data_IF_578232141903
#
_entry.id   IF_578232141903
#
_cell.length_a   1.000
_cell.length_b   1.000
_cell.length_c   1.000
_cell.angle_alpha   90.00
_cell.angle_beta   90.00
_cell.angle_gamma   90.00
#
_symmetry.space_group_name_H-M   'P 1'
#
loop_
_entity.id
_entity.type
_entity.pdbx_description
1 polymer ?
#
# COMPACT_ATOMS: atom_id res chain seq x y z
N UNK A 1 3.40 -18.47 -2.13
CA UNK A 1 2.77 -17.26 -2.90
C UNK A 1 2.41 -16.66 -1.81
N UNK A 2 2.74 -15.38 -3.01
CA UNK A 2 2.26 -13.95 -2.06
C UNK A 2 1.60 -13.55 -2.81
N UNK A 3 0.28 -12.56 -2.86
CA UNK A 3 -1.05 -12.42 -2.85
C UNK A 3 -0.02 -10.88 -2.76
N UNK A 4 -0.03 -9.74 -3.97
CA UNK A 4 -0.06 -8.46 -4.22
C UNK A 4 -1.05 -7.38 -4.70
N UNK A 5 -1.25 -6.69 -4.16
CA UNK A 5 -2.40 -5.62 -5.01
C UNK A 5 -1.37 -4.45 -5.31
N UNK A 6 -1.61 -4.24 -6.55
CA UNK A 6 -1.00 -2.57 -7.37
C UNK A 6 -1.95 -1.61 -7.13
N UNK A 7 -1.86 -0.56 -6.38
CA UNK A 7 -2.72 0.54 -5.93
C UNK A 7 -2.26 1.64 -6.66
N UNK A 8 -3.73 2.72 -7.12
CA UNK A 8 -2.85 4.09 -7.30
C UNK A 8 -3.64 4.97 -6.29
N UNK A 9 -2.65 5.91 -5.56
CA UNK A 9 -2.82 6.35 -4.60
C UNK A 9 -4.06 8.12 -5.19
N UNK A 10 -5.39 8.16 -5.01
CA UNK A 10 -5.94 9.26 -5.02
C UNK A 10 -6.02 10.35 -4.63
N UNK A 11 -5.54 10.61 -3.70
CA UNK A 11 -5.16 11.61 -3.02
C UNK A 11 -3.67 11.46 -1.92
N UNK A 12 -2.83 12.71 -2.06
CA UNK A 12 -1.28 12.43 -1.51
C UNK A 12 -1.83 12.26 0.33
N UNK A 13 -1.26 11.30 0.64
CA UNK A 13 -1.22 11.15 1.88
C UNK A 13 0.07 11.05 2.68
N UNK A 14 0.35 12.09 3.65
CA UNK A 14 1.56 11.48 4.39
C UNK A 14 1.49 10.79 5.92
N UNK A 15 1.84 9.68 6.36
CA UNK A 15 1.53 8.88 7.12
C UNK A 15 2.62 9.40 8.11
N UNK A 16 2.53 10.57 8.26
CA UNK A 16 3.48 11.32 10.20
C UNK A 16 4.59 11.17 9.02
N UNK A 17 5.89 10.42 10.47
CA UNK A 17 6.81 10.41 10.06
C UNK A 17 7.20 9.37 9.04
N UNK A 18 6.79 8.67 8.82
CA UNK A 18 6.71 6.86 8.66
C UNK A 18 6.32 6.79 7.02
N UNK A 19 5.97 7.34 6.25
CA UNK A 19 5.67 7.07 4.89
C UNK A 19 4.50 8.25 3.84
N UNK A 20 5.22 8.38 2.56
CA UNK A 20 4.37 9.58 1.76
C UNK A 20 3.90 8.15 1.03
N UNK A 21 2.82 8.77 0.45
CA UNK A 21 1.84 8.36 -0.64
C UNK A 21 1.79 9.40 -1.72
N UNK A 22 2.61 9.85 -3.07
CA UNK A 22 2.06 11.03 -3.73
C UNK A 22 0.66 10.16 -4.55
N UNK A 23 -0.21 11.83 -4.86
CA UNK A 23 -1.49 11.76 -5.70
C UNK A 23 -0.77 11.03 -7.16
N UNK A 24 -2.04 10.40 -7.10
CA UNK A 24 -2.03 9.42 -8.50
C UNK A 24 -0.80 8.68 -8.81
N UNK A 25 0.22 8.42 -7.68
CA UNK A 25 1.28 7.40 -7.85
C UNK A 25 0.90 5.80 -7.36
N UNK A 26 1.39 5.11 -8.15
CA UNK A 26 1.00 4.01 -8.17
C UNK A 26 1.61 3.02 -7.05
N UNK A 27 1.32 2.14 -6.00
CA UNK A 27 2.03 1.69 -5.26
C UNK A 27 1.19 0.09 -5.29
N UNK A 28 2.53 -0.51 -4.74
CA UNK A 28 2.52 -2.08 -4.10
C UNK A 28 1.94 -2.36 -2.46
N UNK A 29 1.26 -3.03 -2.52
CA UNK A 29 0.30 -3.33 -1.33
C UNK A 29 0.27 -4.53 -1.18
N UNK A 30 0.37 -5.14 -0.05
CA UNK A 30 -0.07 -6.64 0.20
C UNK A 30 -1.08 -6.67 1.74
N UNK A 31 -1.39 -7.74 1.79
CA UNK A 31 -2.73 -8.62 3.44
C UNK A 31 -1.27 -9.08 3.89
N UNK A 32 -1.36 -8.42 5.20
CA UNK A 32 -0.59 -8.94 6.12
C UNK A 32 -1.52 -10.22 7.09
N UNK A 33 -0.71 -10.98 7.83
CA UNK A 33 -1.56 -12.06 8.17
C UNK A 33 -2.38 -11.88 9.58
N UNK A 34 -2.68 -10.97 10.18
CA UNK A 34 -3.80 -9.91 11.27
C UNK A 34 -4.81 -9.38 10.20
N UNK A 35 -4.61 -9.42 8.78
CA UNK A 35 -5.61 -8.92 8.13
C UNK A 35 -5.43 -7.46 7.60
N UNK A 36 -4.48 -7.03 8.13
CA UNK A 36 -4.23 -5.23 8.25
C UNK A 36 -3.68 -5.17 6.27
N UNK A 37 -3.89 -4.33 5.66
CA UNK A 37 -3.27 -3.91 4.45
C UNK A 37 -2.19 -3.13 4.95
N UNK A 38 -1.36 -3.74 4.32
CA UNK A 38 0.37 -2.69 4.00
C UNK A 38 0.54 -2.24 2.44
N UNK A 39 0.75 -0.96 2.84
CA UNK A 39 1.23 -0.56 1.23
C UNK A 39 2.72 -0.20 1.48
N UNK A 40 3.75 -0.22 0.53
CA UNK A 40 4.83 0.25 0.43
C UNK A 40 4.82 1.75 0.06
N UNK A 41 5.35 2.72 0.75
CA UNK A 41 5.61 4.23 0.63
C UNK A 41 6.85 4.75 -0.55
N UNK A 42 7.09 5.72 -0.62
CA UNK A 42 7.98 6.24 -1.15
C UNK A 42 9.41 5.90 -0.46
N UNK A 43 9.36 6.09 0.77
CA UNK A 43 10.52 6.03 1.38
C UNK A 43 11.06 4.02 1.65
N UNK A 44 10.24 3.23 0.73
CA UNK A 44 10.29 2.18 0.45
C UNK A 44 10.10 1.21 1.98
N UNK A 45 9.20 1.88 2.53
CA UNK A 45 8.17 1.58 4.03
C UNK A 45 6.94 0.78 3.54
N UNK A 46 7.08 0.04 4.47
CA UNK A 46 5.23 -0.73 4.44
C UNK A 46 4.50 -0.68 5.44
N UNK A 47 3.38 0.64 4.95
CA UNK A 47 3.01 1.15 6.04
C UNK A 47 1.71 0.70 6.23
N UNK A 48 1.10 0.46 7.27
CA UNK A 48 -0.56 0.20 7.31
C UNK A 48 -0.93 1.40 6.99
N UNK A 49 -2.07 1.61 5.78
CA UNK A 49 -3.38 2.18 5.32
C UNK A 49 -4.64 1.94 6.01
N UNK A 50 -4.84 1.03 6.19
CA UNK A 50 -5.96 0.57 6.63
C UNK A 50 -5.96 0.22 7.87
N UNK A 51 -6.51 1.11 8.70
CA UNK A 51 -7.36 0.95 10.13
C UNK A 51 -8.44 1.99 9.97
N UNK A 52 -9.73 0.76 10.68
CA UNK A 52 -10.67 1.84 10.90
C UNK A 52 -10.46 2.83 11.81
N UNK A 53 -9.43 3.18 12.17
CA UNK A 53 -9.18 4.26 12.92
C UNK A 53 -8.37 5.76 12.33
N UNK A 54 -7.99 5.23 10.91
CA UNK A 54 -8.32 6.48 9.72
C UNK A 54 -8.77 7.18 9.44
N UNK A 55 -10.10 7.14 10.29
CA UNK A 55 -10.91 8.10 9.99
C UNK A 55 -10.65 9.60 10.77
N UNK A 56 -10.17 10.46 9.57
CA UNK A 56 -10.10 11.56 9.47
C UNK A 56 -11.90 12.21 9.07
N UNK A 57 -12.20 13.20 9.66
CA UNK A 57 -13.58 13.78 10.00
C UNK A 57 -14.68 13.56 8.79
N UNK A 58 -13.93 13.52 7.92
CA UNK A 58 -14.46 12.67 6.35
C UNK A 58 -14.39 12.25 5.58
N UNK A 59 -15.66 10.94 5.85
CA UNK A 59 -15.52 9.60 5.23
C UNK A 59 -14.49 8.68 5.05
N UNK A 60 -14.54 7.39 5.16
CA UNK A 60 -13.32 6.36 4.81
C UNK A 60 -13.27 6.80 3.16
N UNK A 61 -12.40 7.98 2.70
CA UNK A 61 -11.66 8.15 1.47
C UNK A 61 -10.96 7.11 0.96
N UNK A 62 -11.14 6.04 0.25
CA UNK A 62 -10.39 5.01 0.53
C UNK A 62 -9.33 5.39 -0.85
N UNK A 63 -8.28 6.04 -0.03
CA UNK A 63 -7.12 6.95 -1.01
C UNK A 63 -6.31 6.09 -1.77
N UNK A 64 -6.31 4.95 -1.95
CA UNK A 64 -5.88 4.00 -2.82
C UNK A 64 -6.99 2.86 -3.66
N UNK A 65 -7.51 3.16 -4.72
CA UNK A 65 -7.53 2.48 -5.74
C UNK A 65 -7.33 1.41 -6.52
N UNK A 66 -7.49 0.16 -6.03
CA UNK A 66 -6.86 -1.29 -6.49
C UNK A 66 -7.27 -1.04 -7.90
N UNK A 67 -5.95 -1.38 -8.76
CA UNK A 67 -5.77 -1.42 -9.86
C UNK A 67 -5.76 -3.45 -10.91
N UNK A 68 -4.78 -3.83 -10.00
CA UNK A 68 -4.96 -5.04 -10.21
C UNK A 68 -4.15 -6.20 -9.13
N UNK A 69 -3.74 -7.41 -8.82
CA UNK A 69 -3.85 -8.08 -7.98
C UNK A 69 -2.10 -8.76 -8.78
N UNK A 70 -1.37 -9.39 -7.87
CA UNK A 70 -0.13 -9.95 -8.54
C UNK A 70 0.30 -10.64 -7.73
N UNK A 71 0.18 -11.96 -7.89
CA UNK A 71 1.18 -13.49 -7.25
C UNK A 71 2.27 -13.18 -8.21
N UNK A 72 3.19 -13.66 -6.63
CA UNK A 72 4.57 -14.01 -6.65
C UNK A 72 4.85 -15.24 -5.59
N UNK A 73 5.70 -16.37 -6.63
CA UNK A 73 6.18 -17.59 -5.92
C UNK A 73 7.11 -17.44 -4.35
N UNK A 74 7.77 -16.63 -4.47
CA UNK A 74 8.38 -16.82 -3.45
C UNK A 74 9.30 -15.00 -3.35
N UNK A 75 9.58 -14.93 -1.58
CA UNK A 75 10.35 -13.81 -1.48
C UNK A 75 11.56 -12.89 -2.25
N UNK A 76 12.05 -13.88 -3.20
CA UNK A 76 13.24 -13.31 -4.19
C UNK A 76 12.65 -12.18 -5.18
N UNK A 77 11.51 -13.14 -5.77
CA UNK A 77 10.54 -12.23 -6.99
C UNK A 77 10.09 -11.00 -6.55
N UNK A 78 9.44 -11.63 -4.81
CA UNK A 78 9.08 -9.81 -4.27
C UNK A 78 9.87 -9.08 -3.84
N UNK A 79 11.18 -8.84 -3.93
CA UNK A 79 12.24 -8.24 -3.64
C UNK A 79 12.80 -7.82 -4.98
N UNK A 80 12.75 -8.32 -6.05
CA UNK A 80 12.84 -7.67 -7.50
C UNK A 80 12.38 -6.97 -7.74
N UNK A 81 10.67 -7.13 -7.64
CA UNK A 81 9.63 -6.19 -7.81
C UNK A 81 9.35 -4.80 -7.27
N UNK A 82 9.66 -4.70 -5.84
CA UNK A 82 9.90 -3.99 -5.63
C UNK A 82 10.93 -2.58 -5.72
N UNK A 83 12.70 -3.19 -6.23
CA UNK A 83 13.37 -2.48 -6.16
C UNK A 83 13.89 -2.05 -7.44
N UNK A 84 12.56 -2.19 -8.42
CA UNK A 84 12.48 -1.75 -9.81
C UNK A 84 11.56 -0.70 -10.24
#
# INVERSE_FOLDING_TARGET
>A
MIKLMKCRCVEGIRVRKNGTFTDGKVYWGRIAKDGSVMMLSDEGQWIRVWESRMMTAFQPILNFHLIHYKFVGNKKELKELIKN
#
